data_IF_905327739985
#
_entry.id   IF_905327739985
#
_cell.length_a   1.000
_cell.length_b   1.000
_cell.length_c   1.000
_cell.angle_alpha   90.00
_cell.angle_beta   90.00
_cell.angle_gamma   90.00
#
_symmetry.space_group_name_H-M   'P 1'
#
loop_
_entity.id
_entity.type
_entity.pdbx_description
1 polymer ?
#
# COMPACT_ATOMS: atom_id res chain seq x y z
N UNK A 1 29.58 -0.21 -0.58
CA UNK A 1 29.41 -0.64 0.56
C UNK A 1 30.76 0.09 1.74
N UNK A 2 32.06 0.55 1.52
CA UNK A 2 32.80 1.02 2.59
C UNK A 2 32.45 2.51 2.55
N UNK A 3 31.94 3.07 1.90
CA UNK A 3 31.42 4.68 1.44
C UNK A 3 29.90 4.32 2.92
N UNK A 4 29.00 3.60 2.23
CA UNK A 4 28.05 3.13 3.16
C UNK A 4 28.45 3.50 4.55
N UNK A 5 29.55 2.28 4.80
CA UNK A 5 29.72 2.07 6.13
C UNK A 5 30.30 3.34 6.80
N UNK A 6 31.15 3.73 5.93
CA UNK A 6 31.79 5.21 6.95
C UNK A 6 30.64 6.26 7.27
N UNK A 7 29.81 6.41 6.11
CA UNK A 7 28.84 7.25 6.46
C UNK A 7 28.15 7.23 7.71
N UNK A 8 27.57 6.22 7.63
CA UNK A 8 26.55 5.67 9.00
C UNK A 8 27.17 5.74 10.14
N UNK A 9 28.54 5.44 10.28
CA UNK A 9 29.37 5.00 11.73
C UNK A 9 29.68 6.62 11.77
N UNK A 10 29.74 7.79 10.85
CA UNK A 10 29.72 9.32 10.89
C UNK A 10 28.45 10.06 11.45
N UNK A 11 27.23 9.31 10.81
CA UNK A 11 26.05 9.90 11.39
C UNK A 11 25.97 9.61 13.05
N UNK A 12 26.30 8.51 13.41
CA UNK A 12 26.42 7.35 14.38
C UNK A 12 26.74 8.02 15.86
N UNK A 13 28.00 8.47 15.26
CA UNK A 13 28.93 9.36 16.16
C UNK A 13 28.99 10.85 16.23
N UNK A 14 27.57 11.74 15.30
CA UNK A 14 27.11 12.53 15.71
C UNK A 14 28.04 13.83 14.60
N UNK A 15 28.90 13.10 13.69
CA UNK A 15 29.95 14.00 13.11
C UNK A 15 29.26 14.41 11.91
N UNK A 16 27.84 14.30 11.44
CA UNK A 16 27.48 15.09 10.22
C UNK A 16 25.74 15.43 10.72
N UNK A 17 25.33 15.93 10.53
CA UNK A 17 24.09 16.58 10.62
C UNK A 17 23.22 16.39 9.22
N UNK A 18 22.71 16.22 8.46
CA UNK A 18 22.72 16.21 7.31
C UNK A 18 24.12 15.66 5.85
N UNK A 19 23.62 15.44 4.51
CA UNK A 19 24.13 14.81 3.10
C UNK A 19 24.30 15.42 1.62
N UNK A 20 25.09 15.85 1.27
CA UNK A 20 24.91 16.58 0.04
C UNK A 20 26.05 15.88 -1.09
N UNK A 21 25.52 15.32 -2.27
CA UNK A 21 26.09 15.42 -3.31
C UNK A 21 25.88 15.77 -4.55
N UNK A 22 26.75 15.98 -5.52
CA UNK A 22 26.96 15.93 -6.82
C UNK A 22 27.85 15.31 -7.89
N UNK A 23 26.48 15.03 -9.27
CA UNK A 23 26.92 14.09 -10.16
C UNK A 23 26.06 13.67 -10.64
N UNK A 24 26.49 13.17 -12.46
CA UNK A 24 25.84 12.35 -13.30
C UNK A 24 25.29 11.17 -12.72
N UNK A 25 24.81 10.50 -14.03
CA UNK A 25 24.48 8.87 -13.57
C UNK A 25 25.07 8.14 -12.67
N UNK A 26 26.14 7.73 -12.71
CA UNK A 26 27.24 7.03 -12.03
C UNK A 26 27.60 7.81 -10.39
N UNK A 27 27.65 9.12 -10.66
CA UNK A 27 27.79 9.66 -9.09
C UNK A 27 26.17 9.77 -8.17
N UNK A 28 25.35 9.77 -9.40
CA UNK A 28 24.23 9.77 -8.42
C UNK A 28 23.51 8.10 -7.87
N UNK A 29 24.34 7.34 -8.62
CA UNK A 29 23.53 5.98 -8.02
C UNK A 29 24.69 5.62 -7.07
N UNK A 30 26.04 6.01 -7.06
CA UNK A 30 27.04 5.79 -5.62
C UNK A 30 26.10 6.93 -4.92
N UNK A 31 25.91 7.70 -4.53
CA UNK A 31 25.72 9.03 -3.92
C UNK A 31 24.32 8.38 -3.36
N UNK A 32 23.48 7.80 -3.97
CA UNK A 32 22.30 7.67 -3.73
C UNK A 32 22.21 6.67 -2.90
N UNK A 33 22.93 5.26 -2.91
CA UNK A 33 23.35 4.27 -2.24
C UNK A 33 23.83 4.55 -0.89
N UNK A 34 24.50 5.57 -0.72
CA UNK A 34 24.87 5.99 0.26
C UNK A 34 24.12 6.43 1.40
N UNK A 35 23.13 7.92 0.45
CA UNK A 35 22.40 8.44 1.07
C UNK A 35 20.69 7.78 1.55
N UNK A 36 20.50 7.00 0.45
CA UNK A 36 19.62 5.68 1.51
C UNK A 36 19.72 4.73 2.70
N UNK A 37 21.36 4.74 2.72
CA UNK A 37 21.85 4.19 4.03
C UNK A 37 21.22 4.78 5.67
N UNK A 38 20.61 5.95 5.18
CA UNK A 38 20.78 7.09 6.30
C UNK A 38 19.56 6.89 6.61
N UNK A 39 19.09 7.33 8.32
CA UNK A 39 17.53 7.12 8.89
C UNK A 39 16.85 8.08 7.72
N UNK A 40 15.32 7.89 8.39
CA UNK A 40 14.53 8.83 7.59
C UNK A 40 14.71 10.12 9.01
N UNK A 41 14.25 11.13 8.35
CA UNK A 41 14.81 12.58 8.65
C UNK A 41 15.79 13.18 9.11
N UNK A 42 17.00 12.33 7.69
CA UNK A 42 18.09 12.92 8.17
C UNK A 42 18.33 13.86 6.61
N UNK A 43 18.82 15.03 6.96
CA UNK A 43 18.64 15.62 5.36
C UNK A 43 19.36 15.56 3.93
N UNK A 44 19.35 14.88 3.38
CA UNK A 44 19.65 14.63 2.19
C UNK A 44 19.20 15.21 0.92
N UNK A 45 20.73 15.72 0.36
CA UNK A 45 20.57 16.21 -0.91
C UNK A 45 21.08 15.85 -1.98
N UNK A 46 20.76 15.22 -3.15
CA UNK A 46 21.38 14.72 -4.18
C UNK A 46 20.98 15.84 -5.18
N UNK A 47 22.37 16.32 -6.00
CA UNK A 47 22.34 17.36 -7.50
C UNK A 47 22.52 16.74 -8.44
N UNK A 48 22.01 16.08 -9.27
CA UNK A 48 21.80 15.62 -10.63
C UNK A 48 21.48 15.60 -11.93
N UNK A 49 21.92 15.51 -13.03
CA UNK A 49 21.68 15.81 -14.23
C UNK A 49 20.72 14.72 -14.57
N UNK A 50 20.23 13.73 -13.79
CA UNK A 50 19.31 12.00 -13.46
C UNK A 50 17.77 12.77 -13.02
N UNK A 51 18.16 13.95 -12.76
CA UNK A 51 16.50 14.56 -11.53
C UNK A 51 15.61 15.36 -12.81
N UNK A 52 15.99 14.94 -14.02
CA UNK A 52 14.96 15.35 -15.44
C UNK A 52 14.39 13.83 -15.70
N UNK A 53 14.62 12.97 -15.34
CA UNK A 53 14.45 11.92 -15.68
C UNK A 53 13.40 10.76 -14.51
N UNK A 54 13.56 9.29 -14.90
CA UNK A 54 13.17 8.39 -13.43
C UNK A 54 14.03 8.70 -12.45
N UNK A 55 13.63 8.93 -11.66
CA UNK A 55 14.12 9.42 -9.95
C UNK A 55 14.11 8.11 -9.08
N UNK A 56 13.51 7.10 -9.38
CA UNK A 56 12.62 5.96 -8.56
C UNK A 56 14.48 5.43 -8.14
N UNK A 57 14.98 4.98 -8.84
CA UNK A 57 16.15 4.05 -8.90
C UNK A 57 17.14 5.08 -7.64
N UNK A 58 17.07 6.14 -7.54
CA UNK A 58 17.86 7.28 -7.08
C UNK A 58 17.31 7.57 -5.22
N UNK A 59 16.12 7.51 -5.38
CA UNK A 59 15.24 7.73 -4.08
C UNK A 59 14.89 6.73 -3.09
N UNK A 60 14.77 5.37 -4.18
CA UNK A 60 14.48 4.61 -3.38
C UNK A 60 12.81 4.70 -2.55
N UNK A 61 12.94 4.22 -0.81
CA UNK A 61 12.08 4.43 0.04
C UNK A 61 12.41 6.02 0.65
N UNK A 62 13.63 6.59 0.56
CA UNK A 62 13.65 7.59 1.64
C UNK A 62 13.16 8.89 1.25
N UNK A 63 13.24 9.72 2.60
CA UNK A 63 12.99 11.51 2.05
C UNK A 63 14.08 12.15 1.92
N UNK A 64 14.33 11.95 0.51
CA UNK A 64 15.35 12.50 -0.34
C UNK A 64 15.10 13.92 -0.92
N UNK A 65 15.71 14.74 -1.03
CA UNK A 65 15.50 15.76 -2.33
C UNK A 65 16.54 15.81 -3.03
N UNK A 66 15.94 15.35 -4.26
CA UNK A 66 16.68 15.77 -5.70
C UNK A 66 16.63 17.26 -5.91
N UNK A 67 18.14 17.95 -6.63
CA UNK A 67 17.94 19.37 -7.35
C UNK A 67 18.74 19.07 -8.81
N UNK A 68 17.80 19.40 -9.74
CA UNK A 68 18.41 19.57 -11.37
C UNK A 68 19.27 20.55 -11.56
N UNK A 69 20.71 20.21 -11.63
CA UNK A 69 21.75 21.25 -11.74
C UNK A 69 21.93 22.50 -12.98
N UNK A 70 21.20 21.60 -14.42
CA UNK A 70 21.67 21.86 -15.87
C UNK A 70 22.74 21.40 -16.65
N UNK A 71 23.37 21.41 -15.66
CA UNK A 71 24.81 20.95 -16.49
C UNK A 71 25.90 19.94 -15.15
N UNK A 72 26.02 19.39 -16.15
CA UNK A 72 26.83 18.29 -15.43
C UNK A 72 28.33 18.79 -14.84
N UNK A 73 29.22 19.29 -15.61
CA UNK A 73 30.24 20.52 -15.44
C UNK A 73 30.35 21.54 -15.92
N UNK A 74 31.60 22.24 -15.47
CA UNK A 74 31.97 23.53 -15.85
C UNK A 74 31.75 24.57 -14.53
N UNK A 75 32.45 25.79 -13.75
CA UNK A 75 32.10 26.59 -13.20
C UNK A 75 32.41 28.04 -13.47
N UNK A 76 31.07 28.38 -13.93
CA UNK A 76 30.64 29.84 -14.29
C UNK A 76 29.82 30.31 -13.38
N UNK A 77 29.16 31.95 -13.72
CA UNK A 77 28.25 32.35 -12.93
C UNK A 77 26.97 31.89 -12.31
N UNK A 78 26.72 31.31 -13.45
CA UNK A 78 25.31 30.21 -13.13
C UNK A 78 25.58 29.01 -12.41
N UNK A 79 26.67 28.21 -12.84
CA UNK A 79 26.66 26.78 -11.98
C UNK A 79 27.00 27.46 -10.71
N UNK A 80 27.56 28.14 -10.45
CA UNK A 80 28.03 28.84 -9.17
C UNK A 80 26.68 29.55 -8.21
N UNK A 81 25.97 29.75 -8.58
CA UNK A 81 24.67 30.29 -8.33
C UNK A 81 23.94 28.62 -8.00
N UNK A 82 23.61 28.14 -9.00
CA UNK A 82 22.73 26.57 -8.50
C UNK A 82 23.38 26.07 -7.11
N UNK A 83 24.97 26.13 -7.43
CA UNK A 83 25.50 25.27 -6.06
C UNK A 83 25.51 26.21 -4.87
N UNK A 84 25.07 27.10 -4.83
CA UNK A 84 25.40 28.42 -3.78
C UNK A 84 23.80 27.79 -3.32
N UNK A 85 22.67 28.13 -3.98
CA UNK A 85 21.59 27.21 -3.67
C UNK A 85 21.42 26.24 -3.06
N UNK A 86 22.07 25.25 -3.96
CA UNK A 86 21.93 23.63 -3.23
C UNK A 86 22.55 23.39 -1.54
N UNK A 87 24.18 24.86 -1.38
CA UNK A 87 24.61 24.55 -0.23
C UNK A 87 23.33 25.30 1.19
N UNK A 88 23.14 26.34 0.63
CA UNK A 88 21.72 27.07 1.42
C UNK A 88 20.24 25.95 1.70
N UNK A 89 20.39 25.40 0.68
CA UNK A 89 19.44 24.11 0.90
C UNK A 89 19.76 23.14 1.78
N UNK A 90 20.57 22.70 1.77
CA UNK A 90 21.33 21.79 2.76
C UNK A 90 21.61 22.29 4.02
N UNK A 91 22.35 23.46 4.20
CA UNK A 91 22.49 23.88 5.46
C UNK A 91 21.42 24.43 5.94
N UNK A 92 20.28 25.08 5.38
CA UNK A 92 18.96 25.19 6.21
C UNK A 92 18.32 24.11 6.84
N UNK A 93 18.41 23.03 5.96
CA UNK A 93 17.71 21.71 6.57
C UNK A 93 18.21 21.30 7.64
N UNK A 94 19.51 20.86 7.77
CA UNK A 94 20.53 20.76 8.61
C UNK A 94 19.92 21.30 10.08
N UNK A 95 20.12 22.10 10.06
CA UNK A 95 20.30 23.90 10.89
C UNK A 95 18.26 23.87 11.95
N UNK A 96 17.41 23.33 11.03
CA UNK A 96 16.10 23.45 11.12
C UNK A 96 15.82 23.00 12.55
N UNK A 97 15.06 23.46 13.30
CA UNK A 97 14.59 22.90 14.41
C UNK A 97 14.44 21.53 14.70
N UNK A 98 14.49 20.92 15.39
CA UNK A 98 13.98 19.81 15.64
C UNK A 98 12.86 19.75 16.36
N UNK A 99 11.42 18.99 15.61
CA UNK A 99 10.43 18.23 15.93
C UNK A 99 10.67 18.11 17.36
N UNK A 100 9.92 18.56 18.76
CA UNK A 100 9.65 18.38 19.81
C UNK A 100 8.94 16.62 19.70
N UNK A 101 9.29 15.62 19.73
CA UNK A 101 8.68 14.99 19.95
C UNK A 101 8.09 14.25 21.58
N UNK A 102 7.54 15.32 22.24
CA UNK A 102 7.42 15.11 23.68
C UNK A 102 6.36 14.21 23.73
N UNK A 103 5.41 14.54 22.87
CA UNK A 103 3.86 13.91 22.83
C UNK A 103 4.07 12.87 22.00
N UNK A 104 4.99 12.09 21.83
CA UNK A 104 5.19 10.33 20.71
C UNK A 104 4.03 8.95 21.03
N UNK A 105 3.31 9.24 20.10
CA UNK A 105 2.02 8.86 20.05
C UNK A 105 2.32 7.57 18.85
N UNK A 106 2.00 6.37 19.47
CA UNK A 106 2.21 4.96 18.67
C UNK A 106 2.02 5.26 17.05
N UNK A 107 3.16 5.22 16.18
CA UNK A 107 2.43 5.39 14.40
C UNK A 107 1.77 4.06 14.32
N UNK A 108 0.66 4.02 13.03
CA UNK A 108 -0.08 3.33 12.90
C UNK A 108 0.36 3.69 11.36
N UNK A 109 0.77 2.58 10.55
CA UNK A 109 0.38 2.12 8.92
C UNK A 109 -0.37 2.08 8.60
N UNK A 110 -0.63 2.65 7.61
CA UNK A 110 -2.17 2.85 6.55
C UNK A 110 -1.83 2.79 4.71
N UNK A 111 -2.11 1.64 4.22
CA UNK A 111 -2.12 1.75 2.56
C UNK A 111 -3.11 2.50 2.12
N UNK A 112 -3.09 3.40 0.99
CA UNK A 112 -4.54 3.97 0.83
C UNK A 112 -4.06 3.75 -0.89
N UNK A 113 -5.21 3.67 -1.59
CA UNK A 113 -5.46 3.91 -3.12
C UNK A 113 -6.65 5.06 -3.46
N UNK A 114 -6.94 5.10 -4.52
CA UNK A 114 -7.70 6.19 -4.84
C UNK A 114 -9.17 5.85 -4.55
N UNK A 115 -9.26 4.28 -4.92
CA UNK A 115 -10.63 3.60 -5.02
C UNK A 115 -11.19 3.52 -3.57
N UNK A 116 -9.81 3.21 -2.45
CA UNK A 116 -10.19 2.86 -1.22
C UNK A 116 -10.15 4.44 0.23
N UNK A 117 -9.90 5.51 -0.84
CA UNK A 117 -9.85 7.00 0.21
C UNK A 117 -10.95 6.79 1.25
N UNK A 118 -12.10 6.34 1.21
CA UNK A 118 -13.38 6.59 2.57
C UNK A 118 -12.93 5.55 3.19
N UNK A 119 -12.77 4.67 2.80
CA UNK A 119 -12.33 3.62 4.08
C UNK A 119 -11.03 3.71 5.07
N UNK A 120 -10.02 4.28 4.17
CA UNK A 120 -8.97 4.59 4.84
C UNK A 120 -9.17 5.99 5.86
N UNK A 121 -9.71 7.14 5.05
CA UNK A 121 -9.70 8.25 6.02
C UNK A 121 -10.55 8.20 7.24
N UNK A 122 -11.64 7.18 6.83
CA UNK A 122 -12.46 7.23 8.22
C UNK A 122 -11.70 6.02 9.25
N UNK A 123 -11.22 5.19 9.01
CA UNK A 123 -10.46 4.43 9.97
C UNK A 123 -9.09 5.14 10.08
N UNK A 124 -8.55 5.90 9.73
CA UNK A 124 -7.05 6.54 10.26
C UNK A 124 -7.63 7.87 11.38
N UNK A 125 -8.70 8.61 10.98
CA UNK A 125 -9.12 9.14 11.77
C UNK A 125 -9.71 8.46 13.38
N UNK A 126 -10.60 7.28 13.15
CA UNK A 126 -10.43 6.71 14.10
C UNK A 126 -9.78 6.40 15.12
N UNK A 127 -8.36 5.89 14.78
CA UNK A 127 -6.96 5.69 15.02
C UNK A 127 -6.99 6.98 15.92
N UNK A 128 -6.74 8.07 15.55
CA UNK A 128 -5.82 9.43 15.79
C UNK A 128 -6.80 9.69 17.23
N UNK A 129 -8.32 9.61 17.14
CA UNK A 129 -8.80 10.07 18.37
C UNK A 129 -8.74 9.16 18.82
N UNK A 130 -8.34 8.27 19.17
CA UNK A 130 -8.02 7.20 20.01
C UNK A 130 -6.21 7.13 20.19
N UNK A 131 -5.86 8.25 20.31
CA UNK A 131 -4.46 8.91 20.48
C UNK A 131 -3.08 8.17 19.55
N UNK A 132 -3.41 7.71 18.86
CA UNK A 132 -2.28 7.16 17.69
C UNK A 132 -2.18 8.33 16.72
N UNK A 133 -0.51 8.45 15.88
CA UNK A 133 -0.41 9.02 15.18
C UNK A 133 -0.55 7.89 13.74
N UNK A 134 -1.16 8.36 12.57
CA UNK A 134 -1.25 7.53 11.37
C UNK A 134 -0.48 8.61 10.37
N UNK A 135 0.19 7.37 9.66
CA UNK A 135 1.31 7.47 8.65
C UNK A 135 0.33 7.05 7.57
N UNK A 136 -0.09 7.61 6.21
CA UNK A 136 -1.16 7.19 5.13
C UNK A 136 0.13 6.96 4.14
N UNK A 137 0.66 5.79 3.64
CA UNK A 137 1.36 5.66 2.35
C UNK A 137 0.56 5.58 1.31
N UNK A 138 0.92 5.92 -0.06
CA UNK A 138 0.07 5.47 -1.31
C UNK A 138 0.82 4.20 -1.55
N UNK A 139 -0.75 3.45 -1.84
CA UNK A 139 -0.10 2.49 -2.92
C UNK A 139 -0.26 2.07 -4.18
N UNK A 140 1.29 2.55 -4.72
CA UNK A 140 1.98 2.83 -6.18
C UNK A 140 3.21 1.50 -5.67
N UNK A 141 3.19 0.94 -5.41
CA UNK A 141 4.74 0.39 -5.17
C UNK A 141 5.26 0.96 -4.31
N UNK A 142 6.01 2.02 -4.90
CA UNK A 142 7.19 2.82 -3.51
C UNK A 142 6.10 2.92 -2.19
N UNK A 143 5.06 3.06 -2.02
CA UNK A 143 4.35 3.19 -0.66
C UNK A 143 4.62 2.19 -0.09
N UNK A 144 4.30 0.78 -0.50
CA UNK A 144 4.13 -0.40 -0.43
C UNK A 144 5.38 -1.11 0.36
N UNK A 145 6.45 -0.84 -0.55
CA UNK A 145 8.13 -1.23 -0.11
C UNK A 145 8.66 -0.05 1.28
N UNK A 146 8.15 1.14 1.22
CA UNK A 146 8.16 1.90 2.07
C UNK A 146 7.51 1.72 3.68
N UNK A 147 6.14 1.40 3.58
CA UNK A 147 5.52 0.89 3.75
C UNK A 147 6.31 -0.31 5.08
N UNK A 148 6.66 -1.22 4.30
CA UNK A 148 7.42 -2.68 4.60
C UNK A 148 8.69 -2.24 5.34
N UNK A 149 9.52 -1.39 5.27
CA UNK A 149 10.77 -1.34 5.30
C UNK A 149 10.36 -0.44 6.34
N UNK A 150 9.95 0.73 6.89
CA UNK A 150 9.54 1.65 8.29
C UNK A 150 8.80 0.21 9.46
N UNK A 151 8.42 -0.57 8.74
CA UNK A 151 7.73 -1.96 10.00
C UNK A 151 8.90 -2.29 10.18
N UNK A 152 10.02 -3.02 9.28
CA UNK A 152 10.99 -3.92 9.96
C UNK A 152 12.51 -2.83 10.71
N UNK A 153 12.37 -1.26 10.07
CA UNK A 153 13.41 -0.23 11.06
C UNK A 153 11.97 -0.55 12.13
N UNK A 154 11.04 -0.79 12.55
CA UNK A 154 10.45 -0.50 13.92
C UNK A 154 9.51 0.69 14.34
N UNK A 155 9.52 1.59 13.44
CA UNK A 155 9.28 2.69 13.50
C UNK A 155 7.24 2.80 13.50
N UNK A 156 7.01 2.08 12.67
CA UNK A 156 5.25 1.50 12.69
C UNK A 156 5.15 0.28 13.77
N UNK A 157 4.06 0.96 14.72
CA UNK A 157 3.89 -0.62 15.90
C UNK A 157 2.25 -1.11 15.61
N UNK A 158 1.91 -0.76 14.25
CA UNK A 158 0.68 -1.81 13.63
C UNK A 158 0.22 -1.01 12.68
N UNK A 159 -0.32 -2.24 11.73
CA UNK A 159 -1.08 -1.50 10.60
C UNK A 159 -2.09 -1.65 9.93
N UNK A 160 -2.98 -1.10 9.62
CA UNK A 160 -4.39 -0.86 8.74
C UNK A 160 -4.16 -1.07 7.27
N UNK A 161 -3.94 -2.41 7.05
CA UNK A 161 -3.76 -2.50 5.78
C UNK A 161 -4.85 -2.44 4.64
N UNK A 162 -5.61 -1.56 4.51
CA UNK A 162 -6.89 -1.81 3.79
C UNK A 162 -6.27 -2.03 2.53
N UNK A 163 -5.42 -0.87 1.70
CA UNK A 163 -5.43 -1.77 0.33
C UNK A 163 -3.95 -2.05 0.03
N UNK A 164 -4.35 -3.08 -0.70
CA UNK A 164 -3.44 -4.55 -1.02
C UNK A 164 -3.14 -4.66 -2.24
N UNK A 165 -3.60 -4.35 -3.73
CA UNK A 165 -3.74 -4.15 -5.04
C UNK A 165 -2.24 -4.04 -5.69
N UNK A 166 -1.34 -3.83 -4.96
CA UNK A 166 0.22 -4.04 -5.33
C UNK A 166 0.80 -5.13 -5.24
N UNK A 167 -0.08 -6.30 -4.83
CA UNK A 167 0.01 -7.92 -4.67
C UNK A 167 -0.21 -8.47 -5.77
N UNK A 168 -1.57 -8.02 -6.28
CA UNK A 168 -2.48 -8.40 -7.77
C UNK A 168 -1.29 -7.31 -8.84
N UNK A 169 -0.59 -6.16 -9.22
CA UNK A 169 0.10 -6.08 -9.91
C UNK A 169 1.99 -6.81 -10.02
N UNK A 170 1.65 -7.41 -8.87
CA UNK A 170 3.12 -8.02 -8.66
C UNK A 170 2.82 -9.27 -9.11
N UNK A 171 1.99 -9.60 -9.38
CA UNK A 171 1.34 -11.49 -9.70
C UNK A 171 0.99 -11.34 -11.13
N UNK A 172 0.82 -10.23 -11.72
CA UNK A 172 0.03 -10.27 -12.87
C UNK A 172 0.68 -9.09 -13.67
N UNK A 173 1.69 -8.19 -13.57
CA UNK A 173 2.66 -7.68 -14.52
C UNK A 173 2.37 -5.89 -14.47
N UNK A 174 1.47 -5.68 -13.63
CA UNK A 174 0.98 -3.84 -13.68
C UNK A 174 1.94 -3.36 -12.67
N UNK A 175 2.27 -1.89 -13.19
CA UNK A 175 3.07 -1.20 -12.83
C UNK A 175 3.47 -0.85 -11.37
N UNK A 176 2.42 -0.93 -10.66
CA UNK A 176 2.50 -0.38 -9.08
C UNK A 176 2.97 -1.73 -8.57
N UNK A 177 3.99 -2.63 -8.61
CA UNK A 177 4.12 -3.51 -7.63
C UNK A 177 4.69 -2.70 -6.53
N UNK A 178 4.75 -3.45 -5.52
CA UNK A 178 5.62 -3.47 -3.94
C UNK A 178 6.66 -4.80 -3.83
N UNK A 179 6.99 -5.70 -5.17
CA UNK A 179 7.75 -6.60 -5.22
C UNK A 179 6.95 -7.90 -4.16
N UNK A 180 7.54 -9.01 -4.31
CA UNK A 180 6.87 -10.11 -3.16
C UNK A 180 6.92 -10.14 -1.99
N UNK A 181 7.78 -9.62 -1.42
CA UNK A 181 8.23 -9.30 -0.16
C UNK A 181 6.55 -8.22 0.91
N UNK A 182 5.65 -7.58 -0.39
CA UNK A 182 4.54 -6.58 0.18
C UNK A 182 4.01 -7.77 1.24
N UNK A 183 3.31 -7.45 2.16
CA UNK A 183 2.23 -7.79 3.03
C UNK A 183 3.38 -8.72 3.70
N UNK A 184 4.91 -8.94 4.15
CA UNK A 184 5.80 -10.17 4.95
C UNK A 184 6.15 -9.09 6.32
N UNK A 185 6.87 -8.02 6.18
CA UNK A 185 7.49 -7.39 7.23
C UNK A 185 6.55 -6.86 9.01
N UNK A 186 5.01 -6.90 8.93
CA UNK A 186 4.12 -7.05 10.12
C UNK A 186 4.07 -8.39 10.20
N UNK A 187 4.06 -9.13 9.83
CA UNK A 187 4.13 -11.02 9.81
C UNK A 187 5.52 -11.41 10.84
N UNK A 188 6.45 -10.61 9.61
CA UNK A 188 8.02 -11.22 10.76
C UNK A 188 7.80 -10.96 12.08
N UNK A 189 7.69 -9.33 12.13
CA UNK A 189 7.55 -8.56 13.63
C UNK A 189 7.03 -9.31 14.69
N UNK A 190 5.49 -9.69 14.01
CA UNK A 190 4.49 -9.54 14.69
C UNK A 190 3.56 -8.57 15.50
N UNK A 191 4.22 -7.72 14.70
CA UNK A 191 2.85 -6.25 15.35
C UNK A 191 1.82 -6.97 14.87
N UNK A 192 0.49 -5.97 15.70
CA UNK A 192 -0.72 -6.02 14.90
C UNK A 192 -0.85 -5.34 13.40
N UNK A 193 -1.69 -6.57 12.75
CA UNK A 193 -2.30 -6.35 11.59
C UNK A 193 -3.59 -6.42 11.46
N UNK A 194 -4.19 -5.61 10.58
CA UNK A 194 -5.56 -5.80 10.29
C UNK A 194 -5.86 -5.18 8.28
N UNK A 195 -5.99 -6.30 8.01
CA UNK A 195 -5.43 -6.37 6.33
C UNK A 195 -7.19 -6.72 5.44
N UNK A 196 -7.04 -6.28 4.51
CA UNK A 196 -8.15 -6.49 3.48
C UNK A 196 -7.67 -6.15 1.80
N UNK A 197 -8.43 -6.68 1.25
CA UNK A 197 -8.65 -6.80 -0.03
C UNK A 197 -8.56 -5.61 -1.29
N UNK A 198 -8.87 -4.47 -0.28
CA UNK A 198 -8.70 -2.96 -1.44
C UNK A 198 -8.12 -3.09 -2.18
N UNK A 199 -8.87 -2.37 -3.56
CA UNK A 199 -8.38 -2.42 -4.71
C UNK A 199 -7.36 -3.91 -5.47
N UNK A 200 -7.54 -4.47 -5.01
CA UNK A 200 -7.19 -5.97 -5.75
C UNK A 200 -8.23 -6.16 -6.98
N UNK A 201 -9.56 -5.50 -7.14
CA UNK A 201 -10.00 -5.57 -8.46
C UNK A 201 -9.64 -5.57 -9.44
N UNK A 202 -8.37 -4.48 -9.35
CA UNK A 202 -7.98 -3.95 -10.76
C UNK A 202 -6.39 -4.34 -11.04
N UNK A 203 -5.82 -4.20 -11.67
CA UNK A 203 -4.28 -4.18 -12.77
C UNK A 203 -4.55 -2.69 -12.92
N UNK A 204 -3.14 -2.29 -12.83
CA UNK A 204 -2.56 -0.81 -12.98
C UNK A 204 -1.48 -1.36 -14.21
N UNK A 205 -2.01 -0.19 -15.25
CA UNK A 205 -0.93 -0.40 -16.68
C UNK A 205 -0.53 1.13 -16.95
N UNK A 206 0.32 1.54 -17.54
CA UNK A 206 0.95 2.40 -18.03
C UNK A 206 -0.45 4.05 -18.65
N UNK A 207 0.27 3.97 -20.20
CA UNK A 207 -0.57 4.42 -21.35
C UNK A 207 -1.33 3.25 -21.46
N UNK A 208 -2.52 3.61 -22.22
CA UNK A 208 -3.28 2.53 -23.31
C UNK A 208 -2.73 1.43 -23.62
N UNK A 209 -1.47 1.78 -24.79
CA UNK A 209 -0.39 1.40 -25.50
C UNK A 209 0.65 0.30 -25.26
N UNK A 210 0.50 0.63 -23.85
CA UNK A 210 1.52 -0.28 -22.51
C UNK A 210 0.59 -1.44 -21.99
N UNK A 211 -0.53 -1.90 -22.16
CA UNK A 211 -1.29 -2.58 -21.59
C UNK A 211 -1.07 -4.07 -22.52
N UNK A 212 -0.71 -4.85 -21.95
CA UNK A 212 -0.32 -6.02 -22.67
C UNK A 212 -1.68 -6.73 -23.49
N UNK A 213 -1.66 -6.96 -24.63
CA UNK A 213 -2.00 -7.55 -25.66
C UNK A 213 -3.49 -8.74 -25.31
N UNK A 214 -2.86 -9.56 -24.38
CA UNK A 214 -3.60 -10.67 -24.33
C UNK A 214 -4.63 -9.84 -22.99
N UNK A 215 -4.28 -8.67 -22.53
CA UNK A 215 -5.63 -8.00 -21.12
C UNK A 215 -6.41 -7.31 -22.29
N UNK A 216 -6.08 -6.91 -23.62
CA UNK A 216 -6.71 -6.31 -24.50
C UNK A 216 -7.80 -6.95 -25.29
N UNK A 217 -7.26 -8.52 -25.52
CA UNK A 217 -8.17 -9.25 -26.34
C UNK A 217 -9.44 -9.68 -25.40
N UNK A 218 -8.65 -10.01 -23.95
CA UNK A 218 -9.78 -10.34 -22.84
C UNK A 218 -11.18 -9.03 -22.73
N UNK A 219 -10.52 -7.93 -22.91
CA UNK A 219 -11.43 -6.74 -23.03
C UNK A 219 -12.45 -7.06 -24.34
N UNK A 220 -12.32 -7.01 -25.13
CA UNK A 220 -12.93 -7.43 -26.60
C UNK A 220 -13.78 -8.25 -26.17
N UNK A 221 -12.92 -9.30 -25.77
CA UNK A 221 -14.14 -10.74 -25.56
C UNK A 221 -15.15 -10.88 -24.38
N UNK A 222 -15.50 -8.92 -23.47
CA UNK A 222 -15.97 -9.21 -22.49
C UNK A 222 -15.52 -10.17 -21.24
N UNK A 223 -14.50 -11.04 -21.21
CA UNK A 223 -13.89 -11.38 -20.40
C UNK A 223 -13.59 -10.16 -19.13
N UNK A 224 -13.29 -8.86 -19.47
CA UNK A 224 -12.89 -8.25 -18.32
C UNK A 224 -12.86 -6.99 -18.55
N UNK A 225 -12.85 -5.69 -17.90
CA UNK A 225 -13.54 -4.62 -18.36
C UNK A 225 -12.04 -3.58 -18.44
N UNK A 226 -12.02 -2.33 -18.73
CA UNK A 226 -10.77 -1.82 -18.78
C UNK A 226 -11.34 -0.26 -18.93
N UNK A 227 -10.82 0.37 -18.03
CA UNK A 227 -10.80 1.93 -17.37
C UNK A 227 -9.45 2.52 -17.80
N UNK A 228 -9.93 3.73 -19.02
CA UNK A 228 -8.30 4.72 -19.12
C UNK A 228 -8.56 5.63 -18.01
N UNK A 229 -7.45 6.25 -17.21
CA UNK A 229 -8.02 6.88 -15.86
C UNK A 229 -7.63 8.10 -16.10
N UNK A 230 -6.25 7.89 -17.11
CA UNK A 230 -5.91 9.62 -17.56
C UNK A 230 -4.96 8.94 -18.73
N UNK A 231 -4.03 9.84 -18.85
CA UNK A 231 -3.18 9.69 -20.39
C UNK A 231 -2.00 8.56 -20.12
N UNK A 232 -2.03 8.46 -18.65
CA UNK A 232 -0.56 7.50 -18.22
C UNK A 232 -1.45 6.61 -17.58
N UNK A 233 -2.28 6.57 -16.99
CA UNK A 233 -2.56 5.83 -16.35
C UNK A 233 -4.11 4.63 -16.62
N UNK A 234 -4.10 3.56 -17.06
CA UNK A 234 -4.75 2.53 -17.43
C UNK A 234 -5.29 1.34 -16.66
N UNK A 235 -6.31 0.86 -16.32
CA UNK A 235 -6.70 0.32 -15.37
C UNK A 235 -7.55 -1.08 -16.15
N UNK A 236 -7.50 -2.53 -15.58
CA UNK A 236 -7.76 -3.84 -16.06
C UNK A 236 -8.78 -4.00 -14.94
N UNK A 237 -9.58 -4.70 -15.19
CA UNK A 237 -10.13 -5.42 -13.75
C UNK A 237 -9.43 -6.68 -13.87
N UNK A 238 -9.22 -7.41 -12.24
CA UNK A 238 -9.13 -8.70 -12.34
C UNK A 238 -10.32 -9.53 -12.48
N UNK A 239 -9.97 -10.88 -12.80
CA UNK A 239 -10.95 -11.99 -13.06
C UNK A 239 -11.22 -12.53 -11.40
N UNK A 240 -12.18 -13.36 -11.17
CA UNK A 240 -12.38 -14.01 -10.43
C UNK A 240 -11.79 -15.10 -9.84
N UNK A 241 -10.77 -15.61 -10.94
CA UNK A 241 -9.81 -16.55 -10.81
C UNK A 241 -8.55 -16.25 -10.69
N UNK A 242 -8.36 -15.43 -11.27
CA UNK A 242 -7.06 -14.43 -10.68
C UNK A 242 -7.35 -13.82 -9.24
N UNK A 243 -8.42 -13.59 -8.61
CA UNK A 243 -8.95 -13.16 -7.09
C UNK A 243 -8.69 -14.18 -6.51
N UNK A 244 -8.67 -15.63 -6.57
CA UNK A 244 -8.68 -16.51 -5.91
C UNK A 244 -6.68 -17.14 -5.45
N UNK A 245 -6.40 -16.93 -6.85
CA UNK A 245 -5.00 -16.67 -6.87
C UNK A 245 -4.21 -15.89 -6.12
N UNK A 246 -4.12 -14.53 -6.38
CA UNK A 246 -4.08 -13.64 -5.28
C UNK A 246 -4.15 -14.27 -4.05
N UNK A 247 -5.47 -14.35 -3.62
CA UNK A 247 -5.60 -14.91 -2.68
C UNK A 247 -5.03 -16.11 -1.69
N UNK A 248 -4.49 -17.24 -2.65
CA UNK A 248 -3.36 -17.89 -1.95
C UNK A 248 -2.21 -17.27 -1.31
N UNK A 249 -1.46 -16.70 -2.57
CA UNK A 249 -0.50 -15.89 -2.65
C UNK A 249 -0.94 -14.95 -0.95
N UNK A 250 -1.46 -14.14 -0.69
CA UNK A 250 -2.05 -13.51 0.78
C UNK A 250 -2.02 -14.48 1.76
N UNK A 251 -2.62 -15.46 1.52
CA UNK A 251 -2.69 -16.31 2.55
C UNK A 251 -1.78 -16.95 3.04
N UNK A 252 -0.45 -17.35 1.99
CA UNK A 252 0.56 -17.78 2.33
C UNK A 252 1.35 -16.85 3.12
N UNK A 253 1.14 -15.53 3.04
CA UNK A 253 2.21 -14.40 3.33
C UNK A 253 1.71 -14.38 5.35
N UNK A 254 0.57 -14.22 4.93
CA UNK A 254 -0.37 -14.18 6.13
C UNK A 254 0.37 -15.48 7.17
N UNK A 255 0.18 -16.58 6.75
CA UNK A 255 0.18 -17.77 7.46
C UNK A 255 2.25 -18.00 7.68
N UNK A 256 2.79 -16.68 7.81
CA UNK A 256 3.79 -16.07 8.33
C UNK A 256 3.57 -15.72 9.66
N UNK A 257 2.80 -15.49 9.86
CA UNK A 257 2.12 -14.07 10.81
C UNK A 257 2.89 -14.61 12.49
N UNK A 258 3.38 -13.56 13.29
CA UNK A 258 3.99 -13.86 14.56
C UNK A 258 3.02 -13.19 15.94
N UNK A 259 2.23 -12.33 15.29
CA UNK A 259 1.57 -11.29 16.37
C UNK A 259 0.24 -11.58 16.00
N UNK A 260 -1.08 -10.96 16.21
CA UNK A 260 -2.44 -10.66 15.90
C UNK A 260 -2.77 -10.06 14.43
N UNK A 261 -3.57 -10.85 14.15
CA UNK A 261 -3.45 -11.18 12.51
C UNK A 261 -4.72 -11.13 11.88
N UNK A 262 -5.56 -10.56 11.48
CA UNK A 262 -6.91 -10.46 10.86
C UNK A 262 -6.99 -10.10 9.26
N UNK A 263 -8.03 -10.67 8.48
CA UNK A 263 -7.93 -10.36 7.30
C UNK A 263 -9.46 -10.30 7.38
N UNK A 264 -10.15 -9.50 7.25
CA UNK A 264 -11.69 -9.20 7.02
C UNK A 264 -11.69 -8.66 5.42
N UNK A 265 -13.09 -9.57 5.01
CA UNK A 265 -12.94 -9.92 3.63
C UNK A 265 -14.43 -8.73 3.19
N UNK A 266 -14.16 -8.09 2.82
CA UNK A 266 -15.85 -7.27 2.47
C UNK A 266 -16.35 -7.87 0.82
N UNK A 267 -17.43 -8.21 1.04
CA UNK A 267 -18.27 -9.17 -0.01
C UNK A 267 -18.67 -8.56 -1.02
N UNK A 268 -19.22 -7.46 -0.98
CA UNK A 268 -19.86 -6.27 -2.32
C UNK A 268 -18.81 -5.85 -3.15
N UNK A 269 -17.78 -5.46 -2.61
CA UNK A 269 -17.22 -5.12 -3.39
C UNK A 269 -15.61 -4.56 -3.14
N UNK A 270 -13.98 -3.99 -3.22
CA UNK A 270 -13.15 -3.68 -2.99
C UNK A 270 -12.69 -2.76 -3.18
N UNK A 271 -13.20 -1.61 -4.15
CA UNK A 271 -12.70 -0.12 -4.27
C UNK A 271 -14.03 0.22 -5.18
N UNK A 272 -13.93 1.32 -5.09
CA UNK A 272 -14.92 2.39 -5.65
C UNK A 272 -15.06 1.79 -7.63
N UNK A 273 -14.14 1.10 -7.86
CA UNK A 273 -14.71 0.17 -9.13
C UNK A 273 -15.39 -1.16 -9.12
N UNK A 274 -15.21 -1.47 -8.07
CA UNK A 274 -15.59 -3.30 -7.88
C UNK A 274 -17.02 -3.21 -7.22
N UNK A 275 -18.13 -2.47 -8.11
CA UNK A 275 -19.74 -1.91 -7.76
C UNK A 275 -20.62 -2.18 -8.58
N UNK A 276 -21.68 -2.13 -8.98
CA UNK A 276 -22.65 -2.60 -9.76
C UNK A 276 -23.37 -1.50 -10.81
N UNK A 277 -23.33 -0.03 -9.95
CA UNK A 277 -23.68 1.19 -10.15
C UNK A 277 -23.06 1.76 -9.59
N UNK A 278 -22.43 2.60 -10.62
CA UNK A 278 -21.23 3.81 -10.13
C UNK A 278 -21.46 4.88 -8.89
N UNK A 279 -20.83 4.94 -7.95
CA UNK A 279 -21.57 5.77 -6.52
C UNK A 279 -20.54 6.13 -6.08
N UNK A 280 -20.56 7.86 -6.10
CA UNK A 280 -19.90 8.20 -5.72
C UNK A 280 -19.79 8.53 -4.06
N UNK A 281 -20.36 7.97 -3.50
CA UNK A 281 -21.06 7.99 -2.01
C UNK A 281 -19.58 6.80 -1.50
N UNK A 282 -19.56 5.58 -2.59
CA UNK A 282 -18.38 4.68 -2.28
C UNK A 282 -17.35 4.93 -2.89
N UNK A 283 -16.62 6.24 -2.99
CA UNK A 283 -15.22 6.73 -3.40
C UNK A 283 -15.08 7.28 -4.45
N UNK A 284 -15.71 7.05 -5.62
CA UNK A 284 -15.38 7.51 -7.34
C UNK A 284 -15.15 9.02 -6.72
N UNK A 285 -14.17 9.69 -7.03
CA UNK A 285 -13.84 10.93 -7.29
C UNK A 285 -13.52 11.57 -8.38
N UNK A 286 -13.24 10.45 -9.41
CA UNK A 286 -13.30 10.71 -11.08
C UNK A 286 -14.22 11.79 -11.70
N UNK A 287 -13.91 11.79 -13.12
CA UNK A 287 -14.94 12.54 -13.92
C UNK A 287 -16.47 11.71 -14.18
N UNK A 288 -17.45 12.18 -14.55
CA UNK A 288 -18.99 11.65 -14.47
C UNK A 288 -19.16 10.09 -13.15
N UNK A 289 -19.57 9.19 -13.89
CA UNK A 289 -20.29 7.96 -13.02
C UNK A 289 -19.16 6.92 -12.69
N UNK A 290 -18.17 6.78 -13.24
CA UNK A 290 -16.84 5.84 -13.35
C UNK A 290 -17.57 4.87 -13.77
N UNK A 291 -16.45 3.64 -13.77
CA UNK A 291 -16.51 2.56 -14.23
C UNK A 291 -17.08 1.66 -13.20
N UNK A 292 -17.35 0.55 -13.31
CA UNK A 292 -18.20 -0.47 -12.57
C UNK A 292 -18.08 -2.12 -13.31
N UNK A 293 -17.17 -2.68 -12.72
CA UNK A 293 -16.70 -3.84 -13.00
C UNK A 293 -17.80 -4.87 -12.35
N UNK A 294 -18.53 -5.12 -12.09
CA UNK A 294 -19.47 -6.22 -11.47
C UNK A 294 -20.74 -5.81 -12.33
N UNK A 295 -20.64 -6.68 -13.30
CA UNK A 295 -21.56 -7.05 -14.75
C UNK A 295 -23.01 -7.51 -15.03
N UNK A 296 -23.01 -8.42 -13.98
CA UNK A 296 -24.50 -9.42 -13.78
C UNK A 296 -25.58 -8.80 -12.47
N UNK A 297 -26.71 -8.61 -13.43
CA UNK A 297 -27.57 -8.09 -12.58
C UNK A 297 -28.31 -8.94 -11.47
N UNK A 298 -28.43 -9.98 -12.18
CA UNK A 298 -29.17 -11.45 -11.97
C UNK A 298 -28.66 -11.64 -10.32
N UNK A 299 -27.43 -12.03 -10.22
CA UNK A 299 -26.76 -12.58 -8.91
C UNK A 299 -26.60 -11.67 -7.48
N UNK A 300 -26.77 -12.54 -6.51
CA UNK A 300 -26.81 -11.96 -5.22
C UNK A 300 -25.68 -10.69 -5.22
N UNK A 301 -26.13 -10.00 -3.83
CA UNK A 301 -25.11 -9.22 -3.71
C UNK A 301 -23.90 -8.70 -3.65
N UNK A 302 -23.10 -9.56 -3.77
CA UNK A 302 -21.59 -10.04 -3.19
C UNK A 302 -21.02 -10.08 -4.63
N UNK A 303 -19.86 -9.81 -4.51
CA UNK A 303 -18.88 -9.96 -6.17
C UNK A 303 -18.51 -10.86 -5.91
N UNK A 304 -18.74 -12.13 -7.44
CA UNK A 304 -17.89 -12.82 -7.76
C UNK A 304 -16.30 -13.46 -7.31
N UNK A 305 -15.66 -12.07 -7.75
CA UNK A 305 -14.13 -11.96 -7.16
C UNK A 305 -14.07 -12.31 -5.79
N UNK A 306 -14.89 -11.71 -4.81
CA UNK A 306 -15.04 -11.84 -3.65
C UNK A 306 -14.97 -13.10 -2.92
N UNK A 307 -16.31 -14.38 -3.71
CA UNK A 307 -16.63 -15.12 -3.48
C UNK A 307 -14.76 -16.21 -4.11
N UNK A 308 -14.49 -16.04 -4.92
CA UNK A 308 -13.83 -16.87 -5.54
C UNK A 308 -12.13 -16.37 -4.44
N UNK A 309 -12.02 -15.30 -4.20
CA UNK A 309 -11.18 -14.79 -3.28
C UNK A 309 -11.24 -15.24 -1.78
N UNK A 310 -12.44 -15.76 -1.11
CA UNK A 310 -12.47 -17.01 -0.03
C UNK A 310 -12.12 -17.93 -0.27
N UNK A 311 -12.98 -18.53 -1.40
CA UNK A 311 -12.18 -19.99 -1.60
C UNK A 311 -10.46 -19.93 -1.70
N UNK A 312 -9.99 -19.50 -2.65
CA UNK A 312 -8.49 -18.99 -2.10
C UNK A 312 -7.94 -19.11 -0.95
N UNK A 313 -8.15 -18.14 -0.11
CA UNK A 313 -8.08 -18.06 1.31
C UNK A 313 -8.65 -19.48 1.84
N UNK A 314 -9.67 -20.02 1.75
CA UNK A 314 -9.90 -21.79 2.70
C UNK A 314 -9.11 -21.81 2.17
N UNK A 315 -8.83 -22.28 0.98
CA UNK A 315 -7.39 -23.88 0.72
C UNK A 315 -6.02 -23.56 1.41
N UNK A 316 -5.61 -22.35 1.71
CA UNK A 316 -4.20 -21.68 1.66
C UNK A 316 -4.11 -21.49 3.07
N UNK A 317 -4.79 -20.67 3.89
CA UNK A 317 -4.81 -19.84 5.33
C UNK A 317 -4.93 -20.75 6.20
N UNK A 318 -3.57 -21.40 7.44
CA UNK A 318 -3.74 -21.81 8.38
C UNK A 318 -4.95 -21.12 9.62
N UNK A 319 -5.91 -21.19 9.46
CA UNK A 319 -6.40 -21.17 10.79
C UNK A 319 -6.50 -21.60 12.15
N UNK A 320 -5.51 -22.70 12.20
CA UNK A 320 -5.39 -23.12 13.38
C UNK A 320 -4.56 -22.25 14.58
N UNK A 321 -3.60 -21.86 13.93
CA UNK A 321 -2.97 -20.19 14.63
C UNK A 321 -4.07 -19.05 15.55
N UNK A 322 -3.30 -19.12 16.63
CA UNK A 322 -4.29 -18.47 17.67
C UNK A 322 -4.08 -16.92 17.57
N UNK A 323 -2.99 -16.45 16.54
CA UNK A 323 -2.95 -15.14 16.02
C UNK A 323 -3.57 -14.73 14.81
N UNK A 324 -4.18 -15.70 13.67
CA UNK A 324 -4.49 -16.12 12.53
C UNK A 324 -6.18 -15.77 13.06
N UNK A 325 -7.06 -14.70 12.53
CA UNK A 325 -8.54 -14.63 11.79
C UNK A 325 -8.61 -14.25 10.37
N UNK A 326 -9.99 -15.04 9.74
CA UNK A 326 -10.39 -14.43 8.86
C UNK A 326 -11.98 -14.04 9.16
N UNK A 327 -12.18 -13.11 8.66
CA UNK A 327 -13.70 -11.99 8.71
C UNK A 327 -14.26 -12.17 7.32
N UNK A 328 -15.41 -12.49 7.38
CA UNK A 328 -16.60 -11.93 6.17
C UNK A 328 -17.17 -11.07 6.36
N UNK A 329 -17.33 -9.68 5.42
CA UNK A 329 -18.32 -8.91 5.86
C UNK A 329 -19.05 -8.38 5.02
N UNK A 330 -20.58 -8.95 5.31
CA UNK A 330 -21.79 -8.06 4.14
C UNK A 330 -21.86 -6.60 3.94
N UNK A 331 -20.62 -6.46 3.63
CA UNK A 331 -19.92 -4.67 3.34
C UNK A 331 -19.53 -4.24 2.00
N UNK A 332 -19.74 -3.54 1.66
CA UNK A 332 -18.83 -3.03 0.42
C UNK A 332 -17.35 -2.27 0.96
N UNK A 333 -16.17 -2.54 0.37
CA UNK A 333 -15.27 -1.59 1.03
C UNK A 333 -15.32 -0.50 2.09
N UNK A 334 -15.84 0.49 0.86
CA UNK A 334 -16.28 1.92 1.23
C UNK A 334 -17.44 2.16 1.86
N UNK A 335 -17.71 1.28 2.69
CA UNK A 335 -18.91 1.54 4.33
C UNK A 335 -18.28 1.56 4.90
N UNK A 336 -19.06 2.75 6.01
CA UNK A 336 -18.36 3.51 7.28
C UNK A 336 -18.55 2.03 8.32
N UNK A 337 -19.49 0.87 8.06
CA UNK A 337 -19.35 -0.22 9.09
C UNK A 337 -18.47 -1.09 8.23
N UNK A 338 -17.36 -1.53 7.31
CA UNK A 338 -16.78 -1.78 7.11
C UNK A 338 -15.25 -1.33 7.67
N UNK A 339 -15.25 0.08 7.13
CA UNK A 339 -13.72 0.72 8.09
C UNK A 339 -13.60 0.59 9.58
N UNK A 340 -15.07 1.09 10.23
CA UNK A 340 -15.06 0.52 11.87
C UNK A 340 -14.84 -0.71 12.00
N UNK A 341 -15.20 -1.79 11.49
CA UNK A 341 -14.68 -3.27 12.03
C UNK A 341 -13.23 -3.14 11.65
N UNK A 342 -12.36 -2.73 10.90
CA UNK A 342 -10.73 -2.85 10.61
C UNK A 342 -10.69 -2.43 11.72
N UNK A 343 -10.75 -1.17 12.05
CA UNK A 343 -10.10 0.07 12.92
C UNK A 343 -10.54 -0.09 14.20
N UNK A 344 -11.43 -0.71 15.01
CA UNK A 344 -12.15 -1.46 16.20
C UNK A 344 -11.18 -2.82 16.10
N UNK A 345 -10.95 -3.57 15.23
CA UNK A 345 -10.15 -4.94 15.45
C UNK A 345 -8.59 -4.11 16.07
N UNK A 346 -8.18 -3.60 15.39
CA UNK A 346 -6.75 -3.07 15.23
C UNK A 346 -6.84 -2.33 16.28
N UNK A 347 -7.65 -1.33 16.79
CA UNK A 347 -7.57 -1.19 18.26
C UNK A 347 -7.28 -1.78 19.67
N UNK A 348 -8.24 -3.00 19.44
CA UNK A 348 -8.65 -3.96 20.60
C UNK A 348 -7.26 -5.02 20.42
N UNK A 349 -6.18 -4.64 19.43
CA UNK A 349 -5.47 -5.63 19.34
C UNK A 349 -4.16 -4.82 20.00
N UNK A 350 -4.16 -3.25 19.62
CA UNK A 350 -2.96 -2.52 20.21
C UNK A 350 -3.51 -2.34 21.65
N UNK A 351 -4.83 -2.25 22.09
CA UNK A 351 -4.82 -2.72 23.72
C UNK A 351 -4.60 -4.38 24.42
N UNK A 352 -4.17 -5.01 23.60
CA UNK A 352 -4.33 -6.44 24.25
C UNK A 352 -5.04 -7.02 24.51
N UNK A 353 -6.14 -6.29 24.00
CA UNK A 353 -7.73 -7.15 24.43
C UNK A 353 -8.55 -7.79 23.02
N UNK A 354 -8.06 -7.63 22.39
CA UNK A 354 -8.30 -8.84 21.18
C UNK A 354 -8.12 -10.48 20.98
N UNK A 355 -9.40 -11.10 21.12
CA UNK A 355 -8.89 -12.52 21.46
C UNK A 355 -9.40 -13.15 19.87
N UNK A 356 -9.26 -13.97 19.37
CA UNK A 356 -9.34 -14.83 17.90
C UNK A 356 -10.78 -15.46 18.34
N UNK A 357 -11.95 -15.26 17.20
CA UNK A 357 -13.09 -15.96 17.87
C UNK A 357 -14.39 -15.02 18.93
N UNK A 358 -13.92 -13.87 18.98
CA UNK A 358 -13.94 -12.93 20.05
C UNK A 358 -15.68 -12.13 18.97
N UNK A 359 -16.91 -12.61 19.99
CA UNK A 359 -18.17 -12.66 19.24
C UNK A 359 -18.09 -11.20 18.74
N UNK A 360 -18.67 -11.07 17.51
CA UNK A 360 -18.73 -9.72 16.90
C UNK A 360 -20.16 -9.62 16.64
N UNK A 361 -20.86 -8.75 17.58
CA UNK A 361 -22.49 -8.15 17.89
C UNK A 361 -23.16 -8.09 16.48
N UNK A 362 -22.57 -8.60 15.26
CA UNK A 362 -22.88 -8.00 14.12
C UNK A 362 -23.35 -9.04 13.02
N UNK A 363 -24.64 -9.16 12.96
CA UNK A 363 -25.22 -10.36 11.57
C UNK A 363 -24.42 -10.06 10.02
N UNK A 364 -23.90 -9.54 10.10
CA UNK A 364 -23.39 -8.94 8.80
C UNK A 364 -21.49 -9.31 8.59
N UNK A 365 -21.57 -9.77 9.83
CA UNK A 365 -19.74 -10.50 10.29
C UNK A 365 -19.81 -11.75 10.64
N UNK A 366 -18.96 -12.34 9.82
CA UNK A 366 -18.77 -13.71 10.41
C UNK A 366 -17.43 -14.10 10.23
N UNK A 367 -17.18 -15.41 11.03
CA UNK A 367 -15.79 -16.72 10.42
C UNK A 367 -16.46 -16.53 9.33
N UNK A 368 -15.04 -17.16 8.50
CA UNK A 368 -14.70 -17.56 7.40
C UNK A 368 -15.25 -19.12 7.14
N UNK A 369 -14.94 -19.74 8.22
CA UNK A 369 -15.98 -21.24 8.48
C UNK A 369 -17.13 -21.64 8.51
N UNK A 370 -17.64 -20.84 8.72
CA UNK A 370 -19.17 -20.73 9.02
C UNK A 370 -20.24 -20.94 7.58
N UNK A 371 -20.92 -22.10 7.86
CA UNK A 371 -21.15 -22.69 6.63
C UNK A 371 -22.49 -21.69 5.81
N UNK A 372 -22.76 -20.66 6.21
CA UNK A 372 -23.33 -19.70 5.69
C UNK A 372 -22.67 -19.33 4.37
N UNK A 373 -21.55 -19.40 4.00
CA UNK A 373 -20.59 -19.39 2.40
C UNK A 373 -21.12 -21.09 1.33
N UNK A 374 -21.21 -21.79 1.91
CA UNK A 374 -21.92 -23.16 1.55
C UNK A 374 -23.05 -22.92 0.76
N UNK A 375 -24.08 -22.45 1.14
CA UNK A 375 -25.33 -22.49 0.95
C UNK A 375 -26.00 -21.50 -0.31
N UNK A 376 -24.76 -20.28 -0.73
CA UNK A 376 -24.52 -19.49 -2.15
C UNK A 376 -23.62 -20.12 -2.61
N UNK A 377 -22.80 -21.14 -2.50
CA UNK A 377 -22.13 -21.26 -3.87
C UNK A 377 -23.03 -22.71 -4.44
N UNK A 378 -23.83 -22.97 -3.88
CA UNK A 378 -25.05 -23.87 -4.85
C UNK A 378 -26.01 -23.18 -5.69
N UNK A 379 -26.25 -21.42 -5.32
CA UNK A 379 -26.89 -21.34 -6.13
C UNK A 379 -26.00 -20.28 -7.29
N UNK A 380 -25.05 -20.43 -6.97
CA UNK A 380 -23.88 -19.49 -8.29
C UNK A 380 -23.16 -21.17 -9.41
N UNK A 381 -23.19 -22.14 -8.70
CA UNK A 381 -22.61 -23.07 -9.54
C UNK A 381 -23.32 -24.17 -10.31
N UNK A 382 -23.95 -23.45 -11.77
CA UNK A 382 -24.20 -24.14 -12.93
C UNK A 382 -24.01 -23.39 -14.03
#
# INVERSE_FOLDING_TARGET
EAAIKYVAKLYLDGGIDGIISYGGSMGAAISSAVMQSLPLGVPKLLLTTMASGDVRPYIGTKDMCLMYPIAEAGLNSLTKQILTNAAYCITGMANAPKVSTKDDRPLIGCMMFGVTTPCVLRGSAFLEDKGYDVIINHAIGTGGISMEEMIEDGYVKGILDITTHEIADELYGGVLSAGPNRLTAASKKGIPQVVAPGGLDLLNFGTLESVPEHYIEDVRNNVRKLYKHNTSVTCVSVTPEEAYEIAKDMAGKLNGAKGPSVLCIPMKGWGACDIRTPDKALGWAGPAEGPSWISDPEKPEWSLRSCRYVQGIKEKIDLNKDEMEVLIADYHMNEPEFSDLMSGILYDMLQGTWKKGKKIRNKSIFPVKEERLYAIHKAGGA
#
